data_IF_225836578223
#
_entry.id   IF_225836578223
#
_cell.length_a   1.000
_cell.length_b   1.000
_cell.length_c   1.000
_cell.angle_alpha   90.00
_cell.angle_beta   90.00
_cell.angle_gamma   90.00
#
_symmetry.space_group_name_H-M   'P 1'
#
loop_
_entity.id
_entity.type
_entity.pdbx_description
1 polymer ?
#
# COMPACT_ATOMS: atom_id res chain seq x y z
N UNK A 1 2.47 -2.86 -5.64
CA UNK A 1 1.91 -1.22 -5.36
C UNK A 1 2.76 -0.73 -5.62
N UNK A 2 3.42 0.57 -6.56
CA UNK A 2 4.41 1.07 -6.95
C UNK A 2 3.93 2.83 -7.19
N UNK A 3 4.57 3.81 -6.93
CA UNK A 3 4.47 5.77 -7.02
C UNK A 3 4.24 5.66 -8.30
N UNK A 4 3.28 6.39 -9.05
CA UNK A 4 3.17 6.49 -10.39
C UNK A 4 3.49 8.45 -10.56
N UNK A 5 4.51 8.67 -9.37
CA UNK A 5 5.01 10.14 -9.43
C UNK A 5 3.61 11.53 -8.94
N UNK A 6 3.64 12.63 -8.69
CA UNK A 6 2.65 13.66 -8.33
C UNK A 6 1.99 13.79 -9.44
N UNK A 7 1.06 13.69 -9.42
CA UNK A 7 -0.03 13.64 -10.43
C UNK A 7 -0.67 15.53 -10.16
N UNK A 8 0.10 16.04 -9.83
CA UNK A 8 -0.28 17.80 -10.07
C UNK A 8 -1.01 18.16 -10.99
N UNK A 9 -2.24 17.35 -11.99
CA UNK A 9 -3.40 17.54 -12.48
C UNK A 9 -2.72 17.52 -13.88
N UNK A 10 -1.79 17.01 -13.96
CA UNK A 10 -1.03 16.10 -15.53
C UNK A 10 -1.62 14.59 -15.56
N UNK A 11 -2.37 14.72 -17.23
CA UNK A 11 -2.42 13.58 -17.47
C UNK A 11 -1.64 12.38 -17.94
N UNK A 12 -1.92 11.23 -17.29
CA UNK A 12 -0.54 10.15 -17.29
C UNK A 12 -1.89 8.92 -17.86
N UNK A 13 -0.86 8.36 -18.72
CA UNK A 13 -1.53 7.13 -19.81
C UNK A 13 -1.07 5.89 -18.80
N UNK A 14 -1.44 5.02 -18.64
CA UNK A 14 -1.06 3.61 -17.78
C UNK A 14 -1.52 2.54 -18.86
N UNK A 15 -0.25 1.45 -19.00
CA UNK A 15 -0.28 0.71 -19.64
C UNK A 15 -0.94 -0.61 -18.69
N UNK A 16 -2.32 -1.18 -19.37
CA UNK A 16 -2.95 -2.28 -18.50
C UNK A 16 -2.75 -3.56 -19.83
N UNK A 17 -2.95 -4.63 -19.26
CA UNK A 17 -2.71 -5.90 -19.54
C UNK A 17 -4.60 -5.76 -19.57
N UNK A 18 -4.96 -6.96 -20.60
CA UNK A 18 -6.65 -7.27 -20.29
C UNK A 18 -7.25 -8.18 -19.44
N UNK A 19 -6.11 -8.00 -18.44
CA UNK A 19 -6.62 -9.02 -17.16
C UNK A 19 -6.48 -8.41 -15.90
N UNK A 20 -6.29 -6.52 -16.20
CA UNK A 20 -5.73 -5.78 -15.23
C UNK A 20 -6.24 -4.71 -15.42
N UNK A 21 -6.82 -4.04 -13.99
CA UNK A 21 -7.26 -3.02 -13.95
C UNK A 21 -6.71 -2.23 -13.40
N UNK A 22 -6.03 -0.90 -13.62
CA UNK A 22 -4.88 0.24 -12.60
C UNK A 22 -6.27 0.35 -11.50
N UNK A 23 -5.62 0.13 -10.40
CA UNK A 23 -6.46 0.54 -9.02
C UNK A 23 -5.33 1.57 -8.54
N UNK A 24 -5.81 3.13 -8.13
CA UNK A 24 -5.14 4.00 -8.00
C UNK A 24 -5.45 4.77 -6.53
N UNK A 25 -4.75 4.80 -5.82
CA UNK A 25 -4.48 5.41 -4.59
C UNK A 25 -3.53 6.93 -4.30
N UNK A 26 -4.11 7.48 -3.51
CA UNK A 26 -3.39 8.70 -3.32
C UNK A 26 -2.57 8.43 -2.43
N UNK A 27 -0.90 8.98 -1.95
CA UNK A 27 -0.53 9.14 -0.94
C UNK A 27 -1.19 9.50 0.58
N UNK A 28 -1.05 8.42 1.56
CA UNK A 28 -2.14 9.17 2.75
C UNK A 28 -3.50 8.67 2.98
N UNK A 29 -3.87 7.88 1.54
CA UNK A 29 -5.13 7.49 1.64
C UNK A 29 -4.72 6.00 2.94
N UNK A 30 -6.15 6.33 3.32
CA UNK A 30 -6.79 5.20 4.50
C UNK A 30 -8.00 4.65 3.94
N UNK A 31 -7.77 3.23 3.60
CA UNK A 31 -8.96 2.52 2.77
C UNK A 31 -9.22 1.50 3.90
N UNK A 32 -10.18 1.64 4.43
CA UNK A 32 -11.59 0.42 5.04
C UNK A 32 -12.43 -0.39 3.74
N UNK A 33 -11.94 -2.02 4.58
CA UNK A 33 -12.55 -3.00 3.18
C UNK A 33 -13.83 -3.63 4.40
N UNK A 34 -14.56 -3.87 4.03
CA UNK A 34 -15.38 -4.85 4.39
C UNK A 34 -14.83 -6.30 3.88
N UNK A 35 -15.34 -7.31 4.87
CA UNK A 35 -15.22 -8.86 4.10
C UNK A 35 -16.36 -9.25 3.73
N UNK A 36 -17.41 -8.56 3.83
CA UNK A 36 -18.92 -8.99 3.76
C UNK A 36 -18.98 -9.71 2.32
N UNK A 37 -19.90 -10.88 2.14
CA UNK A 37 -19.97 -11.54 1.41
C UNK A 37 -21.46 -10.97 0.70
N UNK A 38 -21.32 -10.79 -0.74
CA UNK A 38 -23.15 -10.69 -1.05
C UNK A 38 -23.31 -8.81 -0.80
N UNK A 39 -25.03 -9.17 -1.19
CA UNK A 39 -25.06 -7.49 -0.69
C UNK A 39 -25.82 -6.59 -0.20
N UNK A 40 -25.72 -8.03 1.08
CA UNK A 40 -25.95 -7.34 2.58
C UNK A 40 -25.00 -6.58 2.85
N UNK A 41 -25.06 -5.20 3.33
CA UNK A 41 -23.96 -4.71 4.00
C UNK A 41 -24.01 -4.62 5.89
N UNK A 42 -24.16 -5.53 6.78
CA UNK A 42 -24.06 -5.53 7.95
C UNK A 42 -22.89 -4.79 8.15
N UNK A 43 -22.69 -4.26 9.57
CA UNK A 43 -21.38 -3.35 10.27
C UNK A 43 -20.59 -4.72 10.27
N UNK A 44 -19.00 -4.69 9.72
CA UNK A 44 -18.35 -5.91 9.53
C UNK A 44 -17.94 -6.44 10.91
N UNK A 45 -17.80 -7.78 11.66
CA UNK A 45 -17.23 -8.17 12.44
C UNK A 45 -15.63 -8.21 12.50
N UNK A 46 -15.14 -8.14 10.83
CA UNK A 46 -13.69 -7.76 10.73
C UNK A 46 -13.73 -6.44 9.29
N UNK A 47 -12.86 -5.64 10.15
CA UNK A 47 -12.30 -4.45 9.33
C UNK A 47 -11.03 -4.50 9.01
N UNK A 48 -10.68 -4.88 7.34
CA UNK A 48 -9.81 -4.54 6.68
C UNK A 48 -9.32 -3.16 6.22
N UNK A 49 -8.62 -2.19 6.94
CA UNK A 49 -8.00 -1.08 6.95
C UNK A 49 -6.66 -1.18 6.21
N UNK A 50 -6.44 -0.28 4.72
CA UNK A 50 -5.30 -0.20 4.20
C UNK A 50 -4.31 1.25 4.12
N UNK A 51 -3.48 0.91 5.01
CA UNK A 51 -2.74 2.34 5.41
C UNK A 51 -1.91 2.64 3.87
N UNK A 52 -2.05 3.35 2.83
CA UNK A 52 -1.06 3.79 2.08
C UNK A 52 -0.32 4.71 2.66
N UNK A 53 1.47 4.85 2.10
CA UNK A 53 2.17 5.67 2.63
C UNK A 53 1.94 7.64 2.75
N UNK A 54 2.19 7.93 3.63
CA UNK A 54 2.24 9.42 3.77
C UNK A 54 0.73 9.45 4.70
N UNK A 55 0.84 11.11 5.11
CA UNK A 55 0.29 11.56 6.43
C UNK A 55 -1.89 11.78 5.24
N UNK A 56 -2.00 11.28 5.98
CA UNK A 56 -3.98 11.34 5.90
C UNK A 56 -4.62 11.22 7.04
N UNK A 57 -5.78 11.26 7.16
CA UNK A 57 -7.13 11.06 7.92
C UNK A 57 -8.01 10.71 7.38
N UNK A 58 -8.81 9.61 8.11
CA UNK A 58 -10.24 9.20 7.70
C UNK A 58 -10.82 8.90 9.16
N UNK A 59 -12.22 9.53 8.69
CA UNK A 59 -13.25 9.38 9.57
C UNK A 59 -14.12 8.57 8.92
N UNK A 60 -14.75 7.12 9.94
CA UNK A 60 -15.62 6.02 8.99
C UNK A 60 -16.88 6.17 9.58
N UNK A 61 -18.33 6.45 9.26
CA UNK A 61 -19.51 6.36 10.20
C UNK A 61 -20.06 5.10 9.76
N UNK A 62 -20.62 4.84 11.01
CA UNK A 62 -21.47 3.27 11.07
C UNK A 62 -22.90 3.83 11.55
N UNK A 63 -23.86 3.28 11.37
CA UNK A 63 -25.14 3.39 11.65
C UNK A 63 -25.86 1.85 12.27
N UNK A 64 -26.77 1.89 13.22
CA UNK A 64 -27.49 0.62 13.66
C UNK A 64 -27.76 0.08 12.87
N UNK A 65 -28.73 0.82 11.43
CA UNK A 65 -29.08 -0.17 10.52
C UNK A 65 -30.44 -1.17 10.24
N UNK A 66 -31.11 -1.07 11.83
CA UNK A 66 -32.13 -1.90 12.13
C UNK A 66 -33.22 -0.31 12.55
N UNK A 67 -34.30 -1.00 11.27
CA UNK A 67 -35.67 -0.18 11.50
C UNK A 67 -36.09 0.84 12.99
N UNK A 68 -35.60 0.34 13.85
CA UNK A 68 -36.01 1.03 15.39
C UNK A 68 -34.36 0.74 16.06
N UNK A 69 -33.65 0.93 15.70
CA UNK A 69 -32.82 1.31 16.56
C UNK A 69 -31.55 2.82 16.38
N UNK A 70 -31.86 3.71 17.16
CA UNK A 70 -31.10 5.30 16.70
C UNK A 70 -29.79 4.41 17.05
N UNK A 71 -28.59 5.25 16.82
CA UNK A 71 -27.23 5.04 16.64
C UNK A 71 -26.03 5.26 15.70
N UNK A 72 -24.84 5.84 15.46
CA UNK A 72 -24.25 6.58 15.77
C UNK A 72 -22.96 5.91 16.13
N UNK A 73 -22.18 5.25 15.23
CA UNK A 73 -20.55 5.16 15.57
C UNK A 73 -19.69 5.62 14.71
N UNK A 74 -18.73 6.59 15.46
CA UNK A 74 -17.61 6.97 14.00
C UNK A 74 -15.96 6.29 14.40
N UNK A 75 -15.79 5.59 13.58
CA UNK A 75 -13.88 5.54 13.66
C UNK A 75 -13.18 6.62 13.03
N UNK A 76 -11.84 7.64 13.67
CA UNK A 76 -11.56 7.99 12.93
C UNK A 76 -10.21 7.20 13.30
N UNK A 77 -9.66 7.49 12.42
CA UNK A 77 -7.79 7.01 11.57
C UNK A 77 -6.99 7.94 11.74
N UNK A 78 -5.72 8.19 11.71
CA UNK A 78 -4.75 9.11 11.83
C UNK A 78 -3.33 8.50 11.89
N UNK A 79 -3.13 8.72 9.95
CA UNK A 79 -2.01 8.12 9.38
C UNK A 79 -0.99 9.45 9.43
N UNK A 80 0.68 8.78 9.81
CA UNK A 80 1.12 9.83 10.05
C UNK A 80 2.86 9.08 9.42
N UNK A 81 3.04 10.06 8.57
CA UNK A 81 4.98 9.16 8.51
C UNK A 81 5.85 10.02 8.30
N UNK A 82 7.02 9.42 9.11
CA UNK A 82 8.21 10.61 9.30
C UNK A 82 9.33 9.56 8.82
N UNK A 83 10.41 10.03 8.23
CA UNK A 83 11.65 9.86 7.94
C UNK A 83 12.88 10.24 8.66
N UNK A 84 13.70 8.93 9.51
CA UNK A 84 15.03 9.41 10.55
C UNK A 84 16.05 9.85 9.51
N UNK A 85 17.02 10.02 10.38
CA UNK A 85 18.37 10.51 10.07
C UNK A 85 18.98 9.25 9.73
N UNK A 86 18.80 8.33 9.69
CA UNK A 86 19.10 6.73 9.43
C UNK A 86 18.62 6.28 8.09
N UNK A 87 17.44 7.20 7.86
CA UNK A 87 16.93 6.79 6.41
C UNK A 87 15.97 5.67 6.85
N UNK A 88 15.35 5.57 7.74
CA UNK A 88 14.17 4.67 8.54
C UNK A 88 13.52 5.34 8.01
N UNK A 89 12.06 4.69 7.57
CA UNK A 89 10.56 5.28 7.48
C UNK A 89 9.58 4.72 8.97
N UNK A 90 9.15 5.41 9.38
CA UNK A 90 8.24 5.37 10.54
C UNK A 90 6.91 5.76 9.86
N UNK A 91 5.61 5.00 10.03
CA UNK A 91 4.51 4.72 9.66
C UNK A 91 4.22 4.30 10.77
N UNK A 92 3.26 5.78 11.71
CA UNK A 92 2.18 6.03 12.46
C UNK A 92 0.70 5.35 12.24
N UNK A 93 -0.05 5.44 12.82
CA UNK A 93 -1.31 4.85 13.09
C UNK A 93 -2.05 5.06 14.28
N UNK A 94 -3.08 6.47 14.51
CA UNK A 94 -3.65 6.70 15.70
C UNK A 94 -4.98 6.03 15.34
N UNK A 95 -5.90 5.40 16.17
CA UNK A 95 -7.01 4.82 16.04
C UNK A 95 -7.70 5.37 17.11
N UNK A 96 -8.94 6.34 16.72
CA UNK A 96 -10.04 6.70 18.23
C UNK A 96 -11.32 6.48 17.53
N UNK A 97 -12.54 6.38 18.96
CA UNK A 97 -13.98 6.14 18.50
C UNK A 97 -14.44 7.13 19.33
N UNK A 98 -15.95 7.14 19.21
CA UNK A 98 -17.25 7.57 19.27
C UNK A 98 -18.48 7.75 19.30
N UNK A 99 -19.07 7.72 20.40
CA UNK A 99 -20.70 7.43 19.36
C UNK A 99 -20.88 5.99 20.47
N UNK A 100 -22.39 5.43 20.01
CA UNK A 100 -22.85 4.17 20.57
C UNK A 100 -21.99 3.17 20.19
N UNK A 101 -21.01 2.56 20.66
CA UNK A 101 -20.46 1.15 20.62
C UNK A 101 -21.48 -0.50 20.45
N UNK A 102 -22.57 0.20 21.06
CA UNK A 102 -23.24 -1.00 20.55
C UNK A 102 -23.93 -1.14 19.03
N UNK A 103 -23.69 0.21 18.09
CA UNK A 103 -23.68 -0.33 16.76
C UNK A 103 -23.07 -1.30 15.64
N UNK A 104 -21.68 -1.74 16.67
CA UNK A 104 -20.82 -2.10 15.90
C UNK A 104 -20.71 -3.87 16.15
N UNK A 105 -20.38 -4.55 15.83
CA UNK A 105 -20.14 -6.17 16.37
C UNK A 105 -19.68 -6.23 17.55
N UNK A 106 -20.17 -6.63 18.64
CA UNK A 106 -19.14 -7.61 19.71
C UNK A 106 -17.87 -8.05 19.60
N UNK A 107 -16.74 -7.64 19.98
CA UNK A 107 -15.82 -8.61 19.46
C UNK A 107 -15.00 -7.82 18.21
N UNK A 108 -15.48 -7.20 17.78
CA UNK A 108 -14.66 -6.38 16.20
C UNK A 108 -13.29 -6.78 16.24
N UNK A 109 -12.68 -7.22 14.82
CA UNK A 109 -11.45 -6.76 14.78
C UNK A 109 -10.90 -5.84 13.65
N UNK A 110 -10.24 -5.18 13.54
CA UNK A 110 -9.33 -4.76 12.66
C UNK A 110 -8.17 -4.68 12.56
N UNK A 111 -7.95 -5.03 11.32
CA UNK A 111 -6.64 -5.41 10.39
C UNK A 111 -5.77 -4.57 9.31
N UNK A 112 -5.22 -4.37 10.09
CA UNK A 112 -4.20 -2.89 9.80
C UNK A 112 -3.43 -3.84 8.44
N UNK A 113 -3.47 -2.91 7.31
CA UNK A 113 -2.59 -3.89 6.29
C UNK A 113 -1.12 -2.36 5.90
N UNK A 114 -0.54 -1.95 6.72
CA UNK A 114 0.52 -1.01 6.02
C UNK A 114 1.38 -1.64 4.72
N UNK A 115 0.79 -0.12 3.61
CA UNK A 115 1.21 -0.82 2.27
C UNK A 115 2.40 -0.60 1.87
N UNK A 116 3.43 -1.05 1.24
CA UNK A 116 4.53 -0.56 0.66
C UNK A 116 5.47 -0.74 2.17
N UNK A 117 5.40 -1.40 3.61
CA UNK A 117 5.83 -1.46 4.14
C UNK A 117 6.80 -2.84 4.18
N UNK A 118 7.61 -3.11 3.77
CA UNK A 118 8.65 -3.92 3.40
C UNK A 118 9.51 -4.71 4.31
N UNK A 119 9.66 -5.71 3.49
CA UNK A 119 10.33 -7.30 5.01
C UNK A 119 11.62 -6.45 4.94
N UNK A 120 12.27 -6.05 6.70
CA UNK A 120 13.37 -6.44 6.72
C UNK A 120 13.19 -6.08 8.21
N UNK A 121 14.09 -5.34 8.75
CA UNK A 121 13.87 -4.72 10.39
C UNK A 121 12.85 -3.87 10.63
N UNK A 122 11.52 -4.90 10.81
CA UNK A 122 10.22 -4.31 11.19
C UNK A 122 10.50 -4.18 12.67
N UNK A 123 10.46 -2.88 12.96
CA UNK A 123 9.98 -2.75 14.17
C UNK A 123 8.20 -2.40 14.61
N UNK A 124 7.35 -3.38 14.78
CA UNK A 124 5.81 -3.28 15.40
C UNK A 124 5.71 -2.74 16.93
N UNK A 125 5.26 -1.54 17.13
CA UNK A 125 4.76 -1.17 18.50
C UNK A 125 3.36 -0.66 18.41
N UNK A 126 2.38 -1.16 19.54
CA UNK A 126 1.18 -0.78 19.63
C UNK A 126 1.40 -0.16 21.34
N UNK A 127 0.83 1.42 21.20
CA UNK A 127 0.87 2.07 22.77
C UNK A 127 2.21 2.19 23.15
N UNK A 128 3.15 2.48 22.13
CA UNK A 128 4.58 2.02 22.51
C UNK A 128 5.19 0.76 23.38
N UNK A 129 4.54 0.07 23.08
CA UNK A 129 5.24 -1.51 23.70
C UNK A 129 5.07 -2.33 21.95
N UNK A 130 6.49 -3.09 22.56
CA UNK A 130 6.47 -4.03 21.09
C UNK A 130 5.28 -4.90 20.80
N UNK A 131 5.33 -5.31 19.63
CA UNK A 131 4.06 -6.27 19.15
C UNK A 131 4.54 -7.21 18.02
N UNK A 132 3.34 -8.10 17.31
CA UNK A 132 4.17 -8.89 16.76
C UNK A 132 3.68 -8.92 15.26
N UNK A 133 3.55 -9.09 14.12
CA UNK A 133 3.08 -8.88 12.54
C UNK A 133 2.16 -9.91 13.32
N UNK A 134 1.18 -10.17 12.46
CA UNK A 134 0.22 -11.68 11.97
C UNK A 134 0.61 -11.89 10.65
N UNK A 135 0.92 -11.00 9.48
CA UNK A 135 2.17 -11.87 8.36
C UNK A 135 2.75 -10.51 8.00
N UNK A 136 3.84 -10.86 7.70
CA UNK A 136 4.16 -9.92 6.70
C UNK A 136 4.81 -10.27 5.36
N UNK A 137 4.03 -9.66 4.42
CA UNK A 137 4.59 -9.85 3.06
C UNK A 137 5.69 -9.26 2.19
N UNK A 138 5.89 -9.58 1.02
CA UNK A 138 6.70 -8.53 0.19
C UNK A 138 6.87 -6.88 0.49
N UNK A 139 5.78 -6.76 0.70
CA UNK A 139 5.15 -5.33 -0.04
C UNK A 139 3.82 -4.65 1.04
N UNK A 140 3.74 -5.32 2.17
CA UNK A 140 2.90 -4.77 3.35
C UNK A 140 2.72 -6.16 4.53
N UNK A 141 2.57 -4.97 5.40
CA UNK A 141 3.27 -5.86 6.88
C UNK A 141 1.47 -5.65 7.35
N UNK A 142 1.16 -6.53 7.92
CA UNK A 142 -0.65 -6.89 8.42
C UNK A 142 -0.36 -7.41 9.77
N UNK A 143 -1.29 -6.39 10.80
CA UNK A 143 -1.35 -6.45 11.97
C UNK A 143 -2.74 -6.74 12.31
N UNK A 144 -3.08 -7.53 13.24
CA UNK A 144 -4.61 -7.49 13.82
C UNK A 144 -4.69 -6.96 15.29
N UNK A 145 -5.90 -6.41 15.06
CA UNK A 145 -5.86 -5.75 16.72
C UNK A 145 -7.81 -6.18 17.10
N UNK A 146 -7.84 -6.32 17.94
CA UNK A 146 -9.29 -6.63 19.09
C UNK A 146 -9.33 -5.27 19.33
N UNK A 147 -10.67 -4.75 18.68
CA UNK A 147 -11.11 -3.28 19.25
C UNK A 147 -11.78 -2.90 19.51
N UNK A 148 -11.90 -2.21 20.88
CA UNK A 148 -12.57 -1.65 22.07
C UNK A 148 -13.44 -0.28 21.72
N UNK A 149 -15.03 -0.11 21.62
CA UNK A 149 -15.12 1.08 21.61
C UNK A 149 -14.78 1.94 22.35
N UNK A 150 -14.17 2.80 21.97
CA UNK A 150 -13.46 4.03 23.49
C UNK A 150 -12.40 3.84 23.63
N UNK A 151 -11.25 2.66 23.03
CA UNK A 151 -10.11 3.11 23.38
C UNK A 151 -9.40 3.81 22.52
N UNK A 152 -7.87 3.98 22.68
CA UNK A 152 -7.11 4.67 21.74
C UNK A 152 -6.29 3.96 21.51
N UNK A 153 -5.90 3.48 19.91
CA UNK A 153 -4.58 2.21 19.97
C UNK A 153 -3.88 3.61 18.53
N UNK A 154 -2.21 3.71 19.77
CA UNK A 154 -1.52 3.88 18.55
C UNK A 154 -0.30 2.92 18.24
N UNK A 155 -0.32 2.64 16.71
CA UNK A 155 0.68 1.79 16.05
C UNK A 155 1.58 2.72 15.19
N UNK A 156 2.97 1.96 15.14
CA UNK A 156 3.91 2.50 14.78
C UNK A 156 4.85 0.99 14.40
N UNK A 157 5.11 1.35 12.77
CA UNK A 157 5.83 0.72 11.99
C UNK A 157 7.02 0.84 11.47
N UNK A 158 7.92 0.71 11.71
CA UNK A 158 9.46 1.07 11.22
C UNK A 158 10.11 0.15 10.25
N UNK A 159 10.15 0.40 9.30
CA UNK A 159 10.63 0.40 8.47
C UNK A 159 11.63 0.50 7.70
N UNK A 160 12.76 0.09 6.45
CA UNK A 160 13.42 1.02 5.49
C UNK A 160 12.59 0.61 3.75
N UNK A 161 12.66 1.51 3.14
CA UNK A 161 12.12 1.85 1.98
C UNK A 161 13.23 1.32 1.04
N UNK A 162 12.78 0.69 0.06
CA UNK A 162 13.80 0.57 -0.95
C UNK A 162 13.87 1.66 -1.42
N UNK A 163 14.78 1.88 -2.35
CA UNK A 163 14.92 2.90 -3.17
C UNK A 163 14.25 2.84 -4.41
N UNK A 164 13.87 4.13 -5.09
CA UNK A 164 12.98 4.14 -6.19
C UNK A 164 13.84 3.44 -7.33
N UNK A 165 14.88 2.82 -7.61
CA UNK A 165 15.46 2.65 -8.60
C UNK A 165 15.66 1.23 -8.23
N UNK A 166 15.58 0.69 -7.05
CA UNK A 166 15.95 -0.53 -7.08
C UNK A 166 14.13 -1.41 -6.75
N UNK A 167 13.09 -0.31 -6.65
CA UNK A 167 11.98 -0.83 -6.52
C UNK A 167 11.54 -0.75 -8.44
N UNK A 168 11.99 -0.04 -9.24
CA UNK A 168 12.05 -0.03 -10.51
C UNK A 168 12.36 -1.31 -10.68
N UNK A 169 13.79 -1.23 -11.07
CA UNK A 169 14.68 -2.06 -11.04
C UNK A 169 14.07 -3.52 -11.13
N UNK A 170 13.15 -4.45 -9.96
CA UNK A 170 12.75 -5.57 -10.16
C UNK A 170 11.37 -5.35 -11.00
N UNK A 171 10.44 -4.23 -11.05
CA UNK A 171 9.19 -4.33 -12.05
C UNK A 171 9.94 -4.32 -13.54
N UNK A 172 11.28 -3.33 -13.87
CA UNK A 172 11.19 -4.13 -15.30
C UNK A 172 12.13 -5.23 -15.39
N UNK A 173 12.49 -5.76 -14.58
CA UNK A 173 12.35 -7.35 -14.50
C UNK A 173 11.88 -8.21 -14.68
N UNK A 174 10.34 -8.06 -14.04
CA UNK A 174 9.45 -8.48 -14.08
C UNK A 174 8.46 -8.67 -15.56
N UNK A 175 8.84 -6.75 -16.15
CA UNK A 175 7.77 -6.68 -17.27
C UNK A 175 8.95 -7.50 -18.70
N UNK A 176 10.10 -7.21 -18.54
CA UNK A 176 11.24 -8.26 -19.28
C UNK A 176 10.87 -9.65 -19.36
N UNK A 177 10.89 -10.50 -18.32
CA UNK A 177 10.38 -11.67 -17.88
C UNK A 177 9.25 -11.96 -18.57
N UNK A 178 8.07 -11.34 -18.46
CA UNK A 178 7.03 -11.56 -18.80
C UNK A 178 6.97 -11.05 -20.32
N UNK A 179 7.63 -10.83 -21.13
CA UNK A 179 7.47 -10.58 -22.79
C UNK A 179 8.20 -11.81 -23.11
N UNK A 180 8.18 -12.38 -24.20
CA UNK A 180 8.52 -13.59 -25.39
C UNK A 180 9.46 -13.81 -25.01
N UNK A 181 10.53 -14.84 -23.77
CA UNK A 181 11.83 -15.06 -23.16
C UNK A 181 11.91 -15.40 -24.55
N UNK A 182 11.83 -16.11 -26.04
CA UNK A 182 12.57 -16.51 -26.86
C UNK A 182 13.46 -15.27 -27.73
N UNK A 183 12.67 -13.88 -27.55
CA UNK A 183 13.60 -12.93 -28.37
C UNK A 183 14.88 -12.31 -27.86
N UNK A 184 16.13 -12.53 -28.42
CA UNK A 184 17.36 -12.24 -27.61
C UNK A 184 17.93 -10.53 -27.60
N UNK A 185 16.46 -9.99 -28.03
CA UNK A 185 16.80 -8.24 -27.46
C UNK A 185 16.17 -8.03 -26.08
N UNK A 186 14.96 -9.23 -25.88
CA UNK A 186 14.49 -9.50 -24.95
C UNK A 186 15.75 -9.80 -24.09
N UNK A 187 16.46 -10.71 -23.73
CA UNK A 187 17.16 -11.83 -22.87
C UNK A 187 18.26 -10.53 -22.60
N UNK A 188 18.90 -9.70 -23.82
CA UNK A 188 19.97 -9.51 -23.37
C UNK A 188 19.56 -7.78 -22.64
N UNK A 189 18.55 -7.40 -22.85
CA UNK A 189 18.25 -6.65 -22.11
C UNK A 189 17.85 -6.64 -20.99
N UNK A 190 17.32 -8.07 -20.50
CA UNK A 190 17.17 -8.48 -18.77
C UNK A 190 18.70 -8.13 -18.50
N UNK A 191 19.67 -9.07 -19.10
CA UNK A 191 20.91 -9.13 -18.72
C UNK A 191 21.94 -7.66 -18.59
N UNK A 192 21.34 -6.71 -19.21
CA UNK A 192 21.68 -5.17 -19.19
C UNK A 192 21.28 -4.65 -18.15
N UNK A 193 19.83 -4.85 -17.90
CA UNK A 193 18.80 -4.51 -16.54
C UNK A 193 19.80 -4.84 -15.05
N UNK A 194 20.00 -6.14 -15.02
CA UNK A 194 20.76 -6.78 -13.89
C UNK A 194 22.00 -5.95 -13.84
N UNK A 195 22.74 -5.33 -14.46
CA UNK A 195 24.22 -4.69 -14.55
C UNK A 195 24.15 -2.63 -13.60
N UNK A 196 22.59 -2.45 -14.08
CA UNK A 196 22.55 -1.02 -13.56
C UNK A 196 22.80 -0.68 -12.13
N UNK A 197 23.08 0.33 -11.69
CA UNK A 197 23.68 0.79 -10.38
C UNK A 197 23.03 1.77 -9.62
N UNK A 198 22.47 2.21 -10.55
CA UNK A 198 21.88 3.80 -10.42
C UNK A 198 20.60 4.24 -11.52
N UNK A 199 19.88 5.24 -11.02
CA UNK A 199 19.25 5.46 -12.05
C UNK A 199 19.07 6.73 -13.04
N UNK A 200 21.04 6.89 -12.80
CA UNK A 200 21.76 7.62 -14.11
C UNK A 200 21.89 6.76 -15.20
N UNK A 201 22.31 5.86 -14.62
CA UNK A 201 22.79 4.79 -15.76
C UNK A 201 21.38 3.87 -16.36
N UNK A 202 20.07 3.96 -15.48
CA UNK A 202 19.17 3.89 -16.06
C UNK A 202 18.68 4.26 -17.35
N UNK A 203 18.54 5.65 -16.67
CA UNK A 203 18.00 6.59 -18.22
C UNK A 203 18.42 6.25 -18.91
N UNK A 204 19.99 6.05 -19.27
CA UNK A 204 20.90 5.96 -20.00
C UNK A 204 20.72 4.72 -20.76
N UNK A 205 20.07 3.55 -20.15
CA UNK A 205 19.49 1.79 -20.45
C UNK A 205 18.32 2.37 -21.72
N UNK A 206 17.40 3.42 -21.64
CA UNK A 206 16.63 3.13 -22.11
C UNK A 206 16.61 4.69 -23.81
N UNK A 207 17.59 5.38 -23.76
CA UNK A 207 18.05 5.73 -25.15
C UNK A 207 18.84 5.14 -25.60
N UNK A 208 19.54 4.11 -24.80
CA UNK A 208 20.70 3.25 -26.01
C UNK A 208 19.90 2.14 -26.48
N UNK A 209 18.58 2.10 -25.74
CA UNK A 209 17.79 0.53 -26.03
C UNK A 209 16.56 0.55 -27.11
N UNK A 210 16.58 1.36 -28.18
CA UNK A 210 16.21 1.57 -29.56
C UNK A 210 15.39 0.47 -30.42
N UNK A 211 15.98 -1.12 -29.40
CA UNK A 211 15.75 -1.77 -30.27
C UNK A 211 14.69 -3.24 -29.86
N UNK A 212 14.05 -2.69 -28.23
CA UNK A 212 13.17 -3.33 -27.73
C UNK A 212 11.76 -2.40 -28.13
N UNK A 213 10.33 -3.14 -28.07
CA UNK A 213 9.48 -3.06 -28.66
C UNK A 213 8.22 -1.64 -27.95
N UNK A 214 8.06 -0.87 -28.65
CA UNK A 214 8.07 0.46 -28.40
C UNK A 214 7.04 0.62 -27.32
N UNK A 215 5.76 -0.93 -26.52
CA UNK A 215 5.05 -1.37 -26.09
C UNK A 215 5.71 -1.26 -24.51
N UNK A 216 7.07 -2.50 -24.82
CA UNK A 216 7.98 -2.79 -23.96
C UNK A 216 8.29 -1.61 -23.54
N UNK A 217 8.89 -0.48 -24.19
CA UNK A 217 9.73 0.61 -23.60
C UNK A 217 8.86 1.70 -22.99
N UNK A 218 7.87 2.39 -23.21
CA UNK A 218 6.79 2.58 -22.66
C UNK A 218 6.47 2.24 -21.48
N UNK A 219 6.32 1.09 -20.76
CA UNK A 219 5.77 0.18 -19.88
C UNK A 219 6.98 0.22 -18.75
N UNK A 220 8.43 -0.11 -19.40
CA UNK A 220 9.79 0.23 -18.35
C UNK A 220 9.44 1.62 -18.30
N UNK A 221 8.77 3.16 -18.80
CA UNK A 221 9.26 4.37 -18.89
C UNK A 221 8.48 4.59 -17.56
N UNK A 222 7.02 3.93 -17.57
CA UNK A 222 5.73 4.39 -16.83
C UNK A 222 5.63 4.07 -15.51
N UNK A 223 7.22 3.09 -15.21
CA UNK A 223 7.34 2.81 -13.37
C UNK A 223 8.90 3.59 -12.72
N UNK A 224 9.39 4.08 -14.02
CA UNK A 224 10.62 4.90 -13.63
C UNK A 224 10.45 6.39 -13.16
#
# INVERSE_FOLDING_TARGET
VYEIGNANGEEKTLLRTLESIPVLAKCGTILPLSEAKGNGTPNPGTLTVKIFDGNGEYEMYEDARAENRDGEFFTKFIARETTTESGETIQSLCITSSGDGGVIPSGRKIRLQFVNAKKGNIALKIGGKEAAAEKIYADCVTLCIDFKPGETYEIAVTHRRESKFDAWKKRAEKILTGCDGTNAVIITANRELQELKNENEAALFFVYRSKLPEAVVERLMETF
#
